data_IF_994465674140
#
_entry.id   IF_994465674140
#
_cell.length_a   1.000
_cell.length_b   1.000
_cell.length_c   1.000
_cell.angle_alpha   90.00
_cell.angle_beta   90.00
_cell.angle_gamma   90.00
#
_symmetry.space_group_name_H-M   'P 1'
#
loop_
_entity.id
_entity.type
_entity.pdbx_description
1 polymer ?
#
# COMPACT_ATOMS: atom_id res chain seq x y z
N UNK A 1 52.71 -42.39 -36.05
CA UNK A 1 51.57 -42.94 -34.91
C UNK A 1 50.86 -42.31 -35.39
N UNK A 2 49.16 -42.50 -35.71
CA UNK A 2 48.40 -42.57 -36.45
C UNK A 2 47.01 -41.16 -35.93
N UNK A 3 46.52 -40.55 -36.97
CA UNK A 3 45.59 -39.26 -36.66
C UNK A 3 44.35 -39.93 -35.80
N UNK A 4 43.79 -38.83 -35.20
CA UNK A 4 42.24 -38.25 -35.74
C UNK A 4 41.51 -37.80 -34.81
N UNK A 5 40.59 -37.07 -35.12
CA UNK A 5 39.43 -36.12 -34.75
C UNK A 5 38.34 -36.72 -34.25
N UNK A 6 37.49 -36.08 -33.63
CA UNK A 6 36.11 -35.83 -32.84
C UNK A 6 36.17 -35.65 -32.24
N UNK A 7 34.84 -34.10 -31.68
CA UNK A 7 33.86 -34.08 -32.20
C UNK A 7 32.55 -34.80 -30.99
N UNK A 8 31.81 -34.27 -30.54
CA UNK A 8 30.36 -34.62 -30.00
C UNK A 8 29.82 -35.24 -28.77
N UNK A 9 28.69 -34.18 -28.35
CA UNK A 9 27.66 -34.30 -27.23
C UNK A 9 27.41 -35.25 -26.54
N UNK A 10 27.44 -34.93 -24.71
CA UNK A 10 26.59 -35.68 -24.14
C UNK A 10 25.57 -35.12 -23.64
N UNK A 11 24.51 -36.00 -24.65
CA UNK A 11 22.60 -35.91 -24.20
C UNK A 11 22.60 -36.89 -22.74
N UNK A 12 21.50 -36.09 -21.93
CA UNK A 12 21.16 -37.22 -21.20
C UNK A 12 20.44 -38.60 -20.98
N UNK A 13 20.88 -38.46 -19.71
CA UNK A 13 20.22 -39.51 -19.10
C UNK A 13 19.30 -39.39 -17.43
N UNK A 14 18.61 -39.51 -16.88
CA UNK A 14 17.04 -40.16 -16.47
C UNK A 14 16.21 -39.38 -16.48
N UNK A 15 14.94 -39.70 -16.99
CA UNK A 15 14.10 -40.73 -16.15
C UNK A 15 13.10 -41.77 -17.37
N UNK A 16 12.99 -42.26 -17.87
CA UNK A 16 11.70 -42.87 -18.74
C UNK A 16 11.07 -44.01 -17.95
N UNK A 17 9.90 -44.10 -17.57
CA UNK A 17 9.29 -45.42 -16.98
C UNK A 17 8.00 -45.00 -17.98
N UNK A 18 8.37 -46.42 -18.50
CA UNK A 18 6.82 -46.94 -19.59
C UNK A 18 6.09 -47.70 -18.67
N UNK A 19 5.05 -47.47 -18.67
CA UNK A 19 3.85 -48.54 -17.60
C UNK A 19 3.07 -48.70 -19.14
N UNK A 20 3.15 -50.13 -19.52
CA UNK A 20 2.56 -50.42 -20.69
C UNK A 20 1.02 -50.86 -20.02
N UNK A 21 -0.01 -50.78 -19.46
CA UNK A 21 -1.42 -51.52 -19.81
C UNK A 21 -2.11 -50.37 -19.80
N UNK A 22 -3.44 -50.89 -20.53
CA UNK A 22 -4.18 -49.85 -21.10
C UNK A 22 -5.55 -49.40 -20.31
N UNK A 23 -5.37 -49.18 -18.99
CA UNK A 23 -6.92 -48.77 -18.91
C UNK A 23 -7.21 -47.08 -18.26
N UNK A 24 -8.27 -46.73 -18.63
CA UNK A 24 -8.62 -45.15 -18.35
C UNK A 24 -8.86 -44.86 -16.55
N UNK A 25 -8.00 -44.98 -16.01
CA UNK A 25 -8.78 -44.49 -14.61
C UNK A 25 -8.14 -42.82 -14.39
N UNK A 26 -10.06 -42.27 -13.97
CA UNK A 26 -10.15 -40.92 -13.78
C UNK A 26 -9.70 -41.19 -12.62
N UNK A 27 -8.51 -39.91 -11.59
CA UNK A 27 -8.39 -40.15 -10.44
C UNK A 27 -7.63 -38.79 -10.56
N UNK A 28 -7.47 -38.30 -9.64
CA UNK A 28 -6.92 -37.31 -8.69
C UNK A 28 -6.18 -35.74 -9.25
N UNK A 29 -7.12 -34.96 -10.11
CA UNK A 29 -6.99 -33.50 -9.84
C UNK A 29 -6.86 -33.61 -7.89
N UNK A 30 -6.04 -33.22 -7.60
CA UNK A 30 -5.59 -32.42 -6.09
C UNK A 30 -6.10 -31.15 -6.35
N UNK A 31 -7.03 -30.81 -5.65
CA UNK A 31 -7.67 -29.32 -5.34
C UNK A 31 -6.24 -28.32 -5.11
N UNK A 32 -6.11 -27.60 -5.65
CA UNK A 32 -5.44 -26.11 -5.52
C UNK A 32 -6.53 -24.82 -5.14
N UNK A 33 -7.35 -25.40 -3.81
CA UNK A 33 -8.71 -24.30 -3.35
C UNK A 33 -7.71 -23.35 -2.45
N UNK A 34 -6.39 -23.14 -2.25
CA UNK A 34 -6.12 -22.24 -1.34
C UNK A 34 -4.83 -21.18 -1.96
N UNK A 35 -4.94 -21.11 -3.22
CA UNK A 35 -4.58 -19.43 -4.07
C UNK A 35 -6.04 -18.43 -3.13
N UNK A 36 -5.44 -18.08 -2.03
CA UNK A 36 -5.99 -16.99 -1.52
C UNK A 36 -5.12 -16.10 -2.33
N UNK A 37 -6.27 -14.69 -2.87
CA UNK A 37 -5.49 -13.60 -2.88
C UNK A 37 -4.56 -13.45 -1.94
N UNK A 38 -3.27 -12.81 -2.13
CA UNK A 38 -2.55 -12.39 -1.09
C UNK A 38 -3.81 -11.45 -0.29
N UNK A 39 -4.26 -11.92 0.92
CA UNK A 39 -4.85 -11.03 1.19
C UNK A 39 -4.69 -9.03 1.41
N UNK A 40 -5.45 -8.63 0.79
CA UNK A 40 -5.11 -7.00 1.08
C UNK A 40 -5.71 -7.35 2.65
N UNK A 41 -4.52 -7.77 3.25
CA UNK A 41 -4.91 -7.31 4.68
C UNK A 41 -5.10 -6.29 4.95
N UNK A 42 -6.45 -5.87 4.79
CA UNK A 42 -6.86 -5.53 5.78
C UNK A 42 -6.01 -5.88 7.23
N UNK A 43 -5.31 -5.33 7.71
CA UNK A 43 -4.75 -5.45 8.86
C UNK A 43 -5.59 -4.63 9.45
N UNK A 44 -7.00 -5.07 9.59
CA UNK A 44 -7.24 -4.95 10.91
C UNK A 44 -6.22 -4.92 12.10
N UNK A 45 -4.95 -4.56 12.69
CA UNK A 45 -4.23 -4.84 13.97
C UNK A 45 -5.14 -5.87 15.02
N UNK A 46 -5.46 -6.59 14.52
CA UNK A 46 -5.92 -7.71 16.00
C UNK A 46 -4.94 -7.53 16.73
N UNK A 47 -4.71 -6.57 17.31
CA UNK A 47 -4.16 -5.86 18.75
C UNK A 47 -4.78 -6.74 19.49
N UNK A 48 -4.35 -7.78 20.46
CA UNK A 48 -4.58 -8.64 21.43
C UNK A 48 -5.14 -8.12 22.71
N UNK A 49 -5.16 -6.86 22.27
CA UNK A 49 -6.32 -5.84 23.60
C UNK A 49 -6.73 -4.83 22.72
N UNK A 50 -8.03 -4.86 21.97
CA UNK A 50 -8.79 -4.20 21.57
C UNK A 50 -9.22 -2.97 22.98
N UNK A 51 -9.34 -2.03 22.64
CA UNK A 51 -9.41 -0.88 23.70
C UNK A 51 -10.83 -1.01 24.12
N UNK A 52 -10.93 -1.05 25.54
CA UNK A 52 -12.59 -0.98 26.01
C UNK A 52 -13.10 0.64 25.73
N UNK A 53 -14.14 0.48 25.06
CA UNK A 53 -14.75 1.62 25.27
C UNK A 53 -15.83 1.99 26.91
N UNK A 54 -15.80 3.33 27.20
CA UNK A 54 -16.75 3.32 28.86
C UNK A 54 -16.88 4.86 28.47
N UNK A 55 -17.36 5.85 27.45
CA UNK A 55 -17.68 7.06 28.00
C UNK A 55 -18.16 7.77 28.76
N UNK A 56 -18.82 6.60 29.74
CA UNK A 56 -19.47 7.60 31.12
C UNK A 56 -17.92 7.09 32.14
N UNK A 57 -16.93 7.19 32.09
CA UNK A 57 -16.21 6.48 33.43
C UNK A 57 -15.23 7.96 32.81
N UNK A 58 -15.29 8.37 31.80
CA UNK A 58 -13.89 9.83 31.90
C UNK A 58 -14.54 11.20 32.21
N UNK A 59 -16.19 11.04 31.53
CA UNK A 59 -16.68 13.24 31.98
C UNK A 59 -16.08 13.42 33.13
N UNK A 60 -16.60 12.99 33.93
CA UNK A 60 -16.52 13.55 35.57
C UNK A 60 -14.88 13.95 35.74
N UNK A 61 -13.53 13.31 34.62
CA UNK A 61 -12.48 13.88 35.32
C UNK A 61 -12.44 14.83 34.75
N UNK A 62 -13.08 15.30 33.39
CA UNK A 62 -12.96 17.26 32.43
C UNK A 62 -12.82 18.21 33.26
N UNK A 63 -12.59 19.49 32.59
CA UNK A 63 -13.17 20.43 33.27
C UNK A 63 -15.06 20.66 32.75
N UNK A 64 -15.16 21.35 33.41
CA UNK A 64 -16.53 21.46 33.43
C UNK A 64 -17.48 21.69 32.19
N UNK A 65 -16.62 22.59 31.13
CA UNK A 65 -16.91 22.63 29.69
C UNK A 65 -16.48 22.20 29.00
N UNK A 66 -15.98 21.11 29.12
CA UNK A 66 -15.08 20.13 28.52
C UNK A 66 -16.53 19.06 27.65
N UNK A 67 -16.10 18.88 26.14
CA UNK A 67 -17.05 18.15 25.43
C UNK A 67 -15.79 17.15 25.25
N UNK A 68 -16.18 15.50 25.25
CA UNK A 68 -15.79 14.81 25.19
C UNK A 68 -15.97 13.98 23.12
N UNK A 69 -15.15 14.41 22.44
CA UNK A 69 -14.82 14.46 21.30
C UNK A 69 -15.40 12.64 20.39
N UNK A 70 -16.74 12.62 19.73
CA UNK A 70 -17.54 11.73 19.33
C UNK A 70 -16.40 11.08 18.28
N UNK A 71 -16.60 9.05 18.25
CA UNK A 71 -15.15 8.86 17.05
C UNK A 71 -16.22 7.32 17.33
N UNK A 72 -16.17 7.18 15.81
CA UNK A 72 -16.78 6.15 15.41
C UNK A 72 -15.57 4.75 15.17
N UNK A 73 -14.99 4.10 15.99
CA UNK A 73 -13.65 2.98 15.77
C UNK A 73 -13.99 1.71 14.87
N UNK A 74 -15.55 1.81 14.46
CA UNK A 74 -15.55 0.19 14.08
C UNK A 74 -16.62 0.62 12.47
N UNK A 75 -16.50 1.97 11.94
CA UNK A 75 -17.07 2.81 10.87
C UNK A 75 -18.76 2.56 10.94
N UNK A 76 -19.17 2.02 11.76
CA UNK A 76 -20.63 1.28 12.23
C UNK A 76 -21.68 2.20 11.76
N UNK A 77 -21.10 3.71 11.94
CA UNK A 77 -22.31 4.78 12.20
C UNK A 77 -22.75 5.01 13.59
N UNK A 78 -21.69 4.04 14.88
CA UNK A 78 -21.96 4.79 15.88
C UNK A 78 -21.26 5.48 17.00
N UNK A 79 -21.27 7.01 16.77
CA UNK A 79 -19.77 7.65 17.33
C UNK A 79 -20.36 7.01 18.97
N UNK A 80 -18.76 6.75 19.55
CA UNK A 80 -18.61 6.94 20.90
C UNK A 80 -17.60 8.02 21.48
N UNK A 81 -18.01 8.22 22.61
CA UNK A 81 -16.74 8.64 23.09
C UNK A 81 -15.58 8.51 23.47
N UNK A 82 -14.25 9.27 22.52
CA UNK A 82 -12.88 9.22 22.40
C UNK A 82 -12.32 8.90 24.06
N UNK A 83 -12.74 7.55 24.50
CA UNK A 83 -11.97 7.38 25.65
C UNK A 83 -11.61 5.78 25.72
N UNK A 84 -10.04 5.34 25.65
CA UNK A 84 -9.59 4.63 25.44
C UNK A 84 -8.91 4.12 26.88
N UNK A 85 -8.92 2.64 26.91
CA UNK A 85 -7.75 1.99 27.93
C UNK A 85 -7.20 1.69 27.75
N UNK A 86 -5.47 1.64 27.64
CA UNK A 86 -4.00 2.20 27.13
C UNK A 86 -3.06 1.46 27.88
N UNK A 87 -2.27 0.66 27.81
CA UNK A 87 -0.65 0.11 28.25
C UNK A 87 0.34 1.09 27.84
N UNK A 88 0.38 2.37 28.12
CA UNK A 88 1.28 3.06 27.41
C UNK A 88 2.78 3.17 28.33
N UNK A 89 2.46 3.14 29.21
CA UNK A 89 3.82 3.28 30.28
C UNK A 89 4.16 1.69 30.56
N UNK A 90 3.54 0.55 31.06
CA UNK A 90 3.37 -0.27 31.15
C UNK A 90 2.55 -1.20 31.17
N UNK A 91 2.68 -2.54 30.54
CA UNK A 91 1.68 -3.33 30.87
C UNK A 91 0.94 -3.60 31.74
N UNK A 92 0.81 -3.71 33.24
CA UNK A 92 0.18 -3.67 34.51
C UNK A 92 -0.14 -2.49 35.18
N UNK A 93 0.23 -1.61 34.10
CA UNK A 93 -0.62 -0.01 34.59
C UNK A 93 -1.75 0.30 33.43
N UNK A 94 -2.78 0.27 33.72
CA UNK A 94 -3.98 0.71 32.94
C UNK A 94 -3.92 2.04 32.83
N UNK A 95 -3.71 3.23 31.76
CA UNK A 95 -4.05 4.38 31.50
C UNK A 95 -5.51 4.80 30.88
N UNK A 96 -5.97 5.85 30.86
CA UNK A 96 -7.19 6.35 30.66
C UNK A 96 -6.66 7.63 29.59
N UNK A 97 -6.79 7.57 28.16
CA UNK A 97 -6.52 8.44 27.33
C UNK A 97 -8.10 8.73 26.71
N UNK A 98 -8.39 10.57 26.97
CA UNK A 98 -9.26 11.06 25.94
C UNK A 98 -8.91 11.74 25.16
N UNK A 99 -9.56 11.95 24.34
CA UNK A 99 -9.83 13.36 23.50
C UNK A 99 -11.04 14.30 23.71
N UNK A 100 -11.13 15.70 24.10
CA UNK A 100 -12.14 16.36 24.57
C UNK A 100 -11.69 17.65 24.06
N UNK A 101 -13.20 18.67 23.48
CA UNK A 101 -12.86 19.86 22.83
C UNK A 101 -12.94 20.94 24.24
N UNK A 102 -11.82 21.76 24.74
CA UNK A 102 -11.73 22.89 25.40
C UNK A 102 -12.71 24.05 24.99
N UNK A 103 -13.44 24.86 25.27
CA UNK A 103 -14.09 25.72 25.17
C UNK A 103 -12.84 27.06 25.63
N UNK A 104 -12.39 27.81 24.24
CA UNK A 104 -11.96 29.23 24.42
C UNK A 104 -12.65 30.06 24.56
N UNK A 105 -12.88 30.94 25.86
CA UNK A 105 -13.73 31.81 26.01
C UNK A 105 -12.98 32.82 26.11
N UNK A 106 -12.74 33.19 24.42
CA UNK A 106 -12.49 34.52 24.25
C UNK A 106 -13.24 36.14 24.59
N UNK A 107 -12.35 36.68 25.41
CA UNK A 107 -13.11 37.84 25.94
C UNK A 107 -13.71 38.85 24.76
N UNK A 108 -13.79 38.55 23.35
CA UNK A 108 -13.96 39.32 22.38
C UNK A 108 -15.19 39.26 21.67
N UNK A 109 -16.31 40.43 21.08
CA UNK A 109 -17.50 39.74 20.73
C UNK A 109 -17.91 39.46 19.62
N UNK A 110 -16.68 39.23 18.90
CA UNK A 110 -17.35 39.27 17.34
C UNK A 110 -16.25 38.06 16.53
N UNK A 111 -16.01 36.76 17.33
CA UNK A 111 -14.86 35.59 16.62
C UNK A 111 -16.08 34.56 17.07
N UNK A 112 -15.91 33.81 16.12
CA UNK A 112 -16.73 32.33 16.47
C UNK A 112 -15.04 31.89 17.42
N UNK A 113 -16.13 31.19 18.67
CA UNK A 113 -15.54 30.48 19.41
C UNK A 113 -14.68 29.17 19.00
N UNK A 114 -13.40 29.49 18.57
CA UNK A 114 -12.47 28.38 18.39
C UNK A 114 -12.23 27.44 19.50
N UNK A 115 -12.69 26.20 19.46
CA UNK A 115 -12.90 24.80 20.28
C UNK A 115 -11.46 24.44 20.01
N UNK A 116 -10.27 24.15 20.81
CA UNK A 116 -9.17 23.43 20.77
C UNK A 116 -9.13 21.98 21.07
N UNK A 117 -8.77 21.27 20.61
CA UNK A 117 -8.94 19.63 20.70
C UNK A 117 -8.01 19.31 21.65
N UNK A 118 -8.21 18.74 22.57
CA UNK A 118 -7.23 18.39 23.56
C UNK A 118 -7.11 16.49 23.85
N UNK A 119 -5.79 16.35 23.89
CA UNK A 119 -5.38 14.56 24.20
C UNK A 119 -5.06 15.00 26.03
N UNK A 120 -5.65 14.47 26.89
CA UNK A 120 -5.36 14.12 28.24
C UNK A 120 -5.37 12.69 28.71
N UNK A 121 -4.42 12.62 29.57
CA UNK A 121 -3.78 11.17 29.62
C UNK A 121 -3.83 10.34 31.33
N UNK A 122 -4.80 10.01 31.76
CA UNK A 122 -5.10 9.90 33.33
C UNK A 122 -4.33 8.46 33.80
N UNK A 123 -3.78 8.42 34.77
CA UNK A 123 -3.37 7.07 35.13
C UNK A 123 -3.62 6.86 36.55
N UNK A 124 -4.03 5.20 36.72
CA UNK A 124 -4.94 5.15 38.45
C UNK A 124 -3.79 4.24 39.17
N UNK A 125 -3.89 5.19 40.67
CA UNK A 125 -3.23 5.44 41.60
C UNK A 125 -4.31 5.11 42.83
N UNK A 126 -3.99 3.94 43.53
CA UNK A 126 -4.94 3.62 44.69
C UNK A 126 -6.19 3.76 44.48
N UNK A 127 -6.84 3.55 43.04
CA UNK A 127 -7.87 2.98 42.52
C UNK A 127 -8.85 4.45 42.07
N UNK A 128 -8.26 5.51 42.23
CA UNK A 128 -8.51 7.21 41.88
C UNK A 128 -7.61 7.26 40.42
N UNK A 129 -8.08 7.93 40.01
CA UNK A 129 -7.65 8.77 38.29
C UNK A 129 -7.19 10.16 38.80
N UNK A 130 -5.95 10.14 38.34
CA UNK A 130 -4.57 11.49 38.09
C UNK A 130 -4.72 11.54 36.46
N UNK A 131 -4.91 13.26 36.89
CA UNK A 131 -4.54 13.75 35.44
C UNK A 131 -2.78 13.52 35.40
N UNK A 132 -2.61 12.67 34.10
CA UNK A 132 -0.64 12.65 34.73
C UNK A 132 0.02 13.58 33.25
N UNK A 133 -0.91 13.86 31.91
CA UNK A 133 -0.21 14.44 31.05
C UNK A 133 -1.29 15.11 30.22
N UNK A 134 -1.34 16.40 29.68
CA UNK A 134 -2.52 16.81 28.81
C UNK A 134 -1.74 17.52 27.64
N UNK A 135 -1.79 17.59 26.46
CA UNK A 135 -1.62 18.29 25.70
C UNK A 135 -2.88 18.64 24.51
N UNK A 136 -2.87 19.95 23.64
CA UNK A 136 -3.33 20.46 22.53
C UNK A 136 -2.72 19.76 21.44
N UNK A 137 -4.12 19.12 20.36
CA UNK A 137 -3.79 18.76 19.56
C UNK A 137 -3.83 19.75 18.06
N UNK A 138 -3.09 19.38 17.03
CA UNK A 138 -2.83 20.20 15.76
C UNK A 138 -4.27 20.63 15.15
N UNK A 139 -4.93 19.82 14.83
CA UNK A 139 -5.90 20.55 14.48
C UNK A 139 -7.15 20.11 15.50
N UNK A 140 -8.56 20.91 15.05
CA UNK A 140 -9.44 21.43 16.01
C UNK A 140 -10.83 19.87 15.84
N UNK A 141 -10.14 19.22 15.31
CA UNK A 141 -11.09 17.70 14.80
C UNK A 141 -10.89 16.84 14.48
N UNK A 142 -10.89 15.39 14.78
CA UNK A 142 -10.51 14.13 14.19
C UNK A 142 -10.73 13.91 12.68
N UNK A 143 -9.77 13.50 12.41
CA UNK A 143 -9.75 13.20 10.84
C UNK A 143 -9.96 12.21 10.07
N UNK A 144 -11.44 11.84 9.37
CA UNK A 144 -11.68 10.49 9.45
C UNK A 144 -11.34 10.36 7.72
N UNK A 145 -10.92 9.46 7.44
CA UNK A 145 -10.41 9.25 5.89
C UNK A 145 -10.93 8.11 5.60
N UNK A 146 -11.73 8.52 4.12
CA UNK A 146 -12.84 7.61 3.57
C UNK A 146 -13.84 6.53 4.13
N UNK A 147 -14.43 6.83 5.29
CA UNK A 147 -14.79 6.20 6.57
C UNK A 147 -14.09 5.18 6.94
N UNK A 148 -12.65 5.11 6.73
CA UNK A 148 -12.05 4.19 7.67
C UNK A 148 -11.27 5.08 9.15
N UNK A 149 -10.76 4.13 9.69
CA UNK A 149 -10.78 4.51 11.81
C UNK A 149 -9.66 5.30 12.21
N UNK A 150 -8.87 6.13 11.14
CA UNK A 150 -7.57 6.82 11.24
C UNK A 150 -7.73 7.82 12.15
N UNK A 151 -8.55 8.31 12.81
CA UNK A 151 -8.41 9.49 13.40
C UNK A 151 -7.56 8.96 14.76
N UNK A 152 -7.90 8.44 15.38
CA UNK A 152 -7.14 7.84 16.54
C UNK A 152 -7.03 6.34 16.56
N UNK A 153 -5.70 6.06 17.04
CA UNK A 153 -5.69 4.80 17.76
C UNK A 153 -4.52 4.25 18.77
N UNK A 154 -4.73 3.54 19.28
CA UNK A 154 -3.75 2.93 20.24
C UNK A 154 -3.03 1.42 19.88
N UNK A 155 -1.27 1.70 19.37
CA UNK A 155 -0.46 0.97 19.10
C UNK A 155 0.61 0.78 18.96
N UNK A 156 1.42 -0.61 19.09
CA UNK A 156 2.73 -0.59 19.39
C UNK A 156 3.41 0.12 17.73
N UNK A 157 3.55 1.39 17.60
CA UNK A 157 4.38 1.61 16.58
C UNK A 157 5.69 1.30 16.43
N UNK A 158 6.67 1.20 17.13
CA UNK A 158 7.96 0.66 17.04
C UNK A 158 8.67 -0.85 17.54
N UNK A 159 7.53 -1.22 18.21
CA UNK A 159 7.72 -3.25 17.92
C UNK A 159 8.39 -3.24 19.31
N UNK A 160 8.48 -2.50 20.50
CA UNK A 160 8.95 -2.42 21.75
C UNK A 160 8.10 -2.76 22.73
N UNK A 161 6.59 -3.35 21.77
CA UNK A 161 5.51 -3.87 23.44
C UNK A 161 4.97 -3.21 24.27
N UNK A 162 5.24 -1.54 23.87
CA UNK A 162 4.43 -0.59 24.85
C UNK A 162 3.69 -0.10 23.26
N UNK A 163 2.47 0.63 23.68
CA UNK A 163 1.38 1.35 22.91
C UNK A 163 2.33 2.45 22.71
N UNK A 164 1.84 3.31 21.48
CA UNK A 164 1.77 4.43 21.41
C UNK A 164 0.55 5.20 21.47
N UNK A 165 0.08 6.26 21.23
CA UNK A 165 -1.09 7.13 21.18
C UNK A 165 -0.48 8.21 19.47
N UNK A 166 -1.58 7.15 18.36
CA UNK A 166 -1.77 7.79 17.50
C UNK A 166 -2.84 8.63 17.23
N UNK A 167 -2.86 10.00 16.74
CA UNK A 167 -3.65 10.23 16.59
C UNK A 167 -3.68 11.52 15.02
N UNK A 168 -4.96 11.71 14.40
CA UNK A 168 -4.97 12.34 13.03
C UNK A 168 -6.10 13.44 12.86
N UNK A 169 -5.61 14.64 13.19
CA UNK A 169 -6.38 16.02 12.75
C UNK A 169 -6.44 16.82 12.32
N UNK A 170 -7.88 17.19 11.53
CA UNK A 170 -7.71 18.19 10.13
C UNK A 170 -8.15 19.53 10.82
N UNK A 171 -8.10 20.18 9.88
CA UNK A 171 -8.82 21.83 9.90
C UNK A 171 -10.17 21.48 9.37
N UNK A 172 -10.26 20.95 7.89
CA UNK A 172 -11.27 20.65 7.16
C UNK A 172 -11.07 19.72 6.17
N UNK A 173 -11.75 19.02 5.47
CA UNK A 173 -11.62 17.90 4.19
C UNK A 173 -10.66 18.46 3.26
N UNK A 174 -10.75 19.81 2.84
CA UNK A 174 -9.78 20.51 1.83
C UNK A 174 -8.44 21.17 2.56
N UNK A 175 -8.28 21.44 3.69
CA UNK A 175 -6.90 21.66 4.25
C UNK A 175 -5.90 20.62 4.22
N UNK A 176 -6.35 19.19 4.66
CA UNK A 176 -5.94 18.19 4.82
C UNK A 176 -5.77 18.22 6.94
N UNK A 177 -5.10 17.21 7.36
CA UNK A 177 -4.56 16.88 8.56
C UNK A 177 -3.13 16.65 8.53
N UNK A 178 -3.01 16.67 10.20
CA UNK A 178 -1.74 16.43 11.10
C UNK A 178 -2.02 14.92 12.08
N UNK A 179 -0.62 14.28 11.19
CA UNK A 179 -0.26 13.13 12.28
C UNK A 179 0.36 13.61 13.21
N UNK A 180 0.24 13.11 14.55
CA UNK A 180 0.76 13.27 15.84
C UNK A 180 0.90 11.82 16.02
N UNK A 181 2.23 11.21 16.63
CA UNK A 181 2.39 10.14 17.39
C UNK A 181 2.98 10.35 18.39
N UNK A 182 2.42 10.11 19.68
CA UNK A 182 3.05 10.58 20.96
C UNK A 182 3.38 9.36 21.70
N UNK A 183 4.84 9.12 22.33
CA UNK A 183 5.03 7.76 22.93
C UNK A 183 5.29 8.41 24.47
N UNK A 184 5.83 7.20 25.20
CA UNK A 184 5.91 7.32 26.63
C UNK A 184 7.87 7.76 27.00
N UNK A 185 8.23 8.87 27.18
CA UNK A 185 9.61 8.88 27.40
C UNK A 185 10.84 8.67 28.53
N UNK A 186 9.96 7.69 29.40
CA UNK A 186 10.50 7.61 30.60
C UNK A 186 10.18 8.47 31.67
N UNK A 187 9.82 9.64 31.38
CA UNK A 187 9.42 10.87 32.61
C UNK A 187 8.06 11.80 32.42
N UNK A 188 7.98 12.00 30.75
CA UNK A 188 6.40 12.31 30.30
C UNK A 188 6.04 11.75 28.62
N UNK A 189 5.69 12.06 28.09
CA UNK A 189 4.75 11.67 26.89
C UNK A 189 5.56 12.91 25.94
N UNK A 190 6.14 12.33 24.54
CA UNK A 190 6.59 12.90 24.05
C UNK A 190 6.09 13.19 22.53
N UNK A 191 6.02 14.00 21.65
CA UNK A 191 5.69 13.47 20.23
C UNK A 191 6.87 13.37 19.55
N UNK A 192 6.73 11.92 18.94
CA UNK A 192 8.18 11.13 18.69
C UNK A 192 7.77 11.26 16.46
N UNK A 193 7.12 12.01 16.16
CA UNK A 193 7.07 11.94 14.59
C UNK A 193 7.13 13.77 15.11
N UNK A 194 7.67 14.32 13.79
CA UNK A 194 7.13 15.84 12.75
C UNK A 194 6.01 15.91 12.81
N UNK A 195 5.62 17.19 12.77
CA UNK A 195 4.10 17.39 12.77
C UNK A 195 3.83 17.26 11.23
N UNK A 196 3.94 16.21 10.74
CA UNK A 196 3.25 15.72 8.98
C UNK A 196 2.15 16.04 9.08
N UNK A 197 1.81 16.51 7.47
CA UNK A 197 0.58 17.27 6.96
C UNK A 197 0.42 15.98 5.97
N UNK A 198 -0.64 15.85 5.45
CA UNK A 198 -1.35 15.35 4.44
C UNK A 198 -2.70 15.61 4.56
N UNK A 199 -3.35 14.82 3.27
CA UNK A 199 -4.94 13.90 3.38
C UNK A 199 -4.94 12.69 3.25
N UNK A 200 -3.97 12.04 2.97
CA UNK A 200 -4.43 10.37 2.96
C UNK A 200 -3.06 9.89 3.97
N UNK A 201 -3.37 9.31 4.36
CA UNK A 201 -2.52 8.43 6.02
C UNK A 201 -2.40 6.69 5.40
N UNK A 202 -1.80 6.11 5.14
CA UNK A 202 -1.33 4.80 5.57
C UNK A 202 -0.64 4.09 6.52
N UNK A 203 -0.81 3.15 7.09
CA UNK A 203 0.02 2.66 8.23
C UNK A 203 0.33 1.09 7.76
N UNK A 204 1.57 0.83 7.77
CA UNK A 204 1.69 -0.40 6.85
C UNK A 204 3.03 -1.11 8.68
N UNK A 205 2.88 -2.40 8.73
CA UNK A 205 4.32 -2.91 9.43
C UNK A 205 5.23 -3.44 8.51
N UNK A 206 6.69 -2.72 8.70
CA UNK A 206 7.69 -3.82 8.08
C UNK A 206 8.08 -5.37 8.73
N UNK A 207 9.09 -5.59 8.18
CA UNK A 207 9.60 -7.22 9.05
C UNK A 207 9.65 -7.20 10.21
N UNK A 208 10.28 -5.98 11.04
CA UNK A 208 10.84 -5.75 12.23
C UNK A 208 9.83 -5.78 12.72
N UNK A 209 8.35 -5.41 12.57
CA UNK A 209 7.00 -5.11 13.39
C UNK A 209 7.23 -3.45 13.20
N UNK A 210 7.90 -2.71 12.51
CA UNK A 210 7.77 -1.54 12.85
C UNK A 210 6.55 -0.88 12.19
N UNK A 211 6.19 0.04 12.67
CA UNK A 211 4.61 0.93 11.47
C UNK A 211 5.66 1.78 10.94
N UNK A 212 5.48 2.05 9.35
CA UNK A 212 6.44 2.44 8.41
C UNK A 212 4.74 3.56 8.00
N UNK A 213 4.77 4.90 8.20
CA UNK A 213 3.54 5.78 8.14
C UNK A 213 4.15 6.24 6.73
N UNK A 214 3.27 6.08 5.54
CA UNK A 214 3.21 6.98 4.36
C UNK A 214 2.15 7.56 4.08
N UNK A 215 2.68 9.44 3.79
CA UNK A 215 1.59 10.56 4.32
C UNK A 215 1.19 11.21 2.64
N UNK A 216 0.60 11.25 2.20
CA UNK A 216 0.62 12.65 0.70
C UNK A 216 -0.66 13.18 0.43
N UNK A 217 -0.42 14.64 -0.02
CA UNK A 217 -1.36 15.87 -0.14
C UNK A 217 -2.58 15.22 -1.16
N UNK A 218 -3.26 15.70 -1.30
CA UNK A 218 -4.81 15.28 -1.92
C UNK A 218 -4.10 15.60 -3.58
N UNK A 219 -3.03 16.57 -3.61
CA UNK A 219 -2.58 16.84 -4.99
C UNK A 219 -0.70 16.37 -5.39
N UNK A 220 -0.09 15.45 -4.74
CA UNK A 220 0.54 15.07 -4.48
C UNK A 220 0.29 13.37 -5.16
N UNK A 221 1.24 13.36 -6.19
CA UNK A 221 1.09 11.98 -6.72
C UNK A 221 1.71 10.89 -5.91
N UNK A 222 2.55 11.44 -4.95
CA UNK A 222 3.67 10.37 -4.21
C UNK A 222 3.35 10.67 -2.43
N UNK A 223 3.46 9.60 -1.97
CA UNK A 223 3.76 9.66 -0.53
C UNK A 223 5.15 9.81 0.11
N UNK A 224 5.50 10.70 1.04
CA UNK A 224 6.17 10.79 1.91
C UNK A 224 6.16 9.63 3.05
N UNK A 225 7.32 8.72 3.15
CA UNK A 225 7.07 7.72 3.83
C UNK A 225 8.06 8.65 5.05
N UNK A 226 7.79 8.29 6.21
CA UNK A 226 8.14 8.18 8.00
C UNK A 226 8.03 6.49 8.45
N UNK A 227 9.54 6.49 8.75
CA UNK A 227 10.13 5.15 10.10
C UNK A 227 10.75 5.58 10.85
N UNK A 228 10.92 4.87 11.58
CA UNK A 228 11.16 4.73 12.74
C UNK A 228 12.93 4.57 12.87
N UNK A 229 13.67 5.33 13.04
CA UNK A 229 15.00 5.26 13.31
C UNK A 229 15.39 4.62 14.89
N UNK A 230 14.78 4.58 15.83
CA UNK A 230 15.63 4.08 17.08
C UNK A 230 14.88 4.72 17.71
N UNK A 231 14.84 6.18 17.62
CA UNK A 231 14.21 6.79 18.21
C UNK A 231 13.26 7.88 18.09
N UNK A 232 12.91 8.42 16.98
CA UNK A 232 11.63 8.91 16.33
C UNK A 232 11.53 8.63 14.92
N UNK A 233 10.13 9.10 14.82
CA UNK A 233 10.28 9.06 13.04
C UNK A 233 10.52 10.05 12.49
N UNK A 234 11.48 9.86 11.19
CA UNK A 234 11.93 10.55 10.44
C UNK A 234 11.55 10.05 8.98
N UNK A 235 11.34 10.78 8.01
CA UNK A 235 11.20 10.92 6.53
C UNK A 235 12.10 10.74 6.41
N UNK A 236 11.79 9.36 5.07
CA UNK A 236 13.22 8.72 4.53
C UNK A 236 13.08 9.27 3.40
N UNK A 237 14.09 9.77 2.81
CA UNK A 237 14.28 10.46 1.67
C UNK A 237 13.93 9.62 0.44
N UNK A 238 12.82 10.80 -0.63
CA UNK A 238 12.16 10.18 -1.52
C UNK A 238 13.05 9.71 -3.12
N UNK A 239 14.11 10.25 -2.94
CA UNK A 239 14.97 9.84 -3.56
C UNK A 239 15.64 8.03 -4.18
N UNK A 240 15.12 7.93 -2.72
CA UNK A 240 14.97 5.78 -2.49
C UNK A 240 13.54 5.68 -2.85
N UNK A 241 12.58 6.22 -2.90
CA UNK A 241 11.07 5.52 -2.28
C UNK A 241 11.00 5.21 -3.91
N UNK A 242 11.21 6.13 -5.30
CA UNK A 242 10.70 4.96 -6.41
C UNK A 242 11.43 4.33 -6.71
N UNK A 243 13.05 4.26 -6.21
CA UNK A 243 13.85 3.16 -6.23
C UNK A 243 12.89 1.82 -5.78
N UNK A 244 12.51 1.89 -4.25
CA UNK A 244 12.28 0.75 -3.48
C UNK A 244 10.88 0.37 -3.98
N UNK A 245 9.92 1.19 -4.13
CA UNK A 245 8.84 0.85 -5.02
C UNK A 245 8.66 0.23 -6.32
N UNK A 246 9.71 0.57 -7.31
CA UNK A 246 9.81 0.22 -8.78
C UNK A 246 10.63 -0.85 -8.14
N UNK A 247 11.51 -1.69 -7.15
CA UNK A 247 11.80 -2.77 -6.90
C UNK A 247 10.61 -4.06 -6.02
N UNK A 248 9.84 -3.15 -5.26
CA UNK A 248 8.44 -3.89 -4.60
C UNK A 248 7.53 -4.33 -6.11
N UNK A 249 7.36 -3.58 -7.14
CA UNK A 249 6.65 -4.13 -8.09
C UNK A 249 6.92 -5.32 -9.22
N UNK A 250 8.76 -4.70 -9.08
CA UNK A 250 9.67 -5.76 -9.86
C UNK A 250 9.50 -7.22 -9.23
N UNK A 251 10.13 -6.89 -8.21
CA UNK A 251 9.75 -8.61 -7.15
C UNK A 251 8.35 -9.29 -7.17
N UNK A 252 7.51 -8.66 -6.93
CA UNK A 252 6.25 -9.49 -7.89
C UNK A 252 5.87 -9.72 -8.94
N UNK A 253 6.76 -9.02 -10.04
CA UNK A 253 6.09 -9.51 -11.59
C UNK A 253 7.39 -10.74 -11.83
N UNK A 254 8.21 -10.38 -11.43
CA UNK A 254 9.19 -11.57 -11.50
C UNK A 254 9.40 -12.57 -10.71
N UNK A 255 8.68 -12.40 -9.54
CA UNK A 255 8.51 -13.82 -8.40
C UNK A 255 7.48 -14.73 -9.18
N UNK A 256 7.94 -15.91 -8.33
CA UNK A 256 7.18 -17.10 -9.05
C UNK A 256 6.01 -16.92 -8.17
N UNK A 257 5.27 -16.46 -8.03
CA UNK A 257 3.93 -16.08 -7.22
C UNK A 257 2.51 -15.56 -8.82
N UNK A 258 1.79 -16.34 -8.61
CA UNK A 258 0.61 -16.39 -9.78
C UNK A 258 -0.34 -14.40 -9.47
N UNK A 259 0.11 -13.93 -10.72
CA UNK A 259 -0.74 -13.12 -10.69
C UNK A 259 -1.88 -12.47 -11.67
N UNK A 260 -2.81 -11.72 -11.88
CA UNK A 260 -3.97 -11.32 -12.59
C UNK A 260 -3.37 -10.71 -13.69
N UNK A 261 -4.17 -10.70 -15.14
CA UNK A 261 -3.22 -10.24 -16.10
C UNK A 261 -3.41 -8.45 -15.83
N UNK A 262 -4.33 -8.20 -15.26
CA UNK A 262 -5.03 -7.02 -14.85
C UNK A 262 -3.70 -6.07 -13.59
N UNK A 263 -3.27 -7.07 -12.87
CA UNK A 263 -2.44 -6.80 -11.54
C UNK A 263 -1.24 -6.37 -12.34
N UNK A 264 -0.71 -7.72 -12.91
CA UNK A 264 0.79 -7.31 -13.82
C UNK A 264 0.74 -6.25 -14.39
N UNK A 265 -0.36 -5.79 -15.02
CA UNK A 265 -0.34 -4.82 -16.28
C UNK A 265 -0.07 -3.18 -15.24
N UNK A 266 -1.19 -3.22 -14.02
CA UNK A 266 -1.12 -2.01 -13.13
C UNK A 266 0.64 -1.62 -12.80
N UNK A 267 1.37 -3.28 -12.40
CA UNK A 267 2.62 -3.11 -11.63
C UNK A 267 3.59 -3.20 -12.24
N UNK A 268 3.31 -2.89 -14.04
CA UNK A 268 4.49 -3.08 -14.40
C UNK A 268 4.88 -2.04 -14.67
N UNK A 269 3.41 -1.17 -15.02
CA UNK A 269 3.18 0.64 -15.87
C UNK A 269 4.12 0.72 -14.34
N UNK A 270 3.38 0.73 -12.64
CA UNK A 270 4.28 2.00 -12.01
C UNK A 270 5.52 1.13 -11.75
N UNK A 271 6.50 0.08 -12.11
CA UNK A 271 7.76 -0.31 -11.69
C UNK A 271 8.56 0.66 -12.97
N UNK A 272 7.87 0.40 -13.74
CA UNK A 272 8.64 1.10 -15.28
C UNK A 272 8.73 2.91 -14.73
N UNK A 273 7.31 3.27 -14.53
CA UNK A 273 7.30 5.04 -13.74
C UNK A 273 8.10 5.04 -12.74
N UNK A 274 7.90 4.18 -11.91
CA UNK A 274 9.25 4.43 -10.93
C UNK A 274 10.71 4.61 -11.06
N UNK A 275 11.36 3.61 -11.55
CA UNK A 275 12.40 4.05 -12.34
C UNK A 275 12.79 4.72 -13.12
N UNK A 276 11.62 5.17 -14.18
CA UNK A 276 11.99 6.70 -14.88
C UNK A 276 11.82 8.31 -14.22
N UNK A 277 11.30 7.94 -12.91
CA UNK A 277 11.71 8.29 -11.70
C UNK A 277 12.71 8.91 -11.71
N UNK A 278 12.91 8.14 -10.73
CA UNK A 278 14.61 7.67 -10.15
C UNK A 278 15.58 7.74 -11.18
N UNK A 279 15.12 8.34 -12.36
CA UNK A 279 16.61 7.93 -13.53
C UNK A 279 17.19 7.09 -13.83
N UNK A 280 16.53 5.54 -13.62
CA UNK A 280 17.38 4.74 -13.54
C UNK A 280 16.64 3.99 -15.04
N UNK A 281 16.79 4.56 -16.07
CA UNK A 281 16.13 4.16 -17.43
C UNK A 281 16.53 2.96 -17.96
N UNK A 282 17.69 2.65 -17.67
CA UNK A 282 18.21 1.36 -17.89
C UNK A 282 17.04 0.01 -17.27
N UNK A 283 17.50 0.13 -16.00
CA UNK A 283 16.28 -0.74 -15.21
C UNK A 283 15.30 -0.71 -15.82
N UNK A 284 14.30 0.06 -16.30
CA UNK A 284 13.08 0.62 -17.03
C UNK A 284 13.04 -0.66 -17.92
N UNK A 285 13.88 -0.74 -18.82
CA UNK A 285 14.37 -1.30 -20.09
C UNK A 285 14.56 -3.22 -20.11
N UNK A 286 15.09 -3.12 -18.98
CA UNK A 286 15.31 -4.74 -18.47
C UNK A 286 14.10 -5.05 -18.21
N UNK A 287 13.21 -4.44 -16.77
CA UNK A 287 12.48 -4.42 -16.29
C UNK A 287 10.87 -5.44 -17.61
N UNK A 288 11.05 -4.00 -18.31
CA UNK A 288 9.89 -4.52 -19.43
C UNK A 288 10.67 -5.78 -20.18
N UNK A 289 11.64 -6.00 -20.84
CA UNK A 289 12.61 -6.90 -21.76
C UNK A 289 12.01 -8.50 -21.16
N UNK A 290 12.42 -8.55 -19.40
CA UNK A 290 12.02 -9.40 -18.97
C UNK A 290 10.50 -9.43 -18.35
N UNK A 291 9.59 -8.98 -18.16
CA UNK A 291 8.65 -9.05 -18.52
C UNK A 291 7.39 -9.77 -19.99
N UNK A 292 7.89 -9.16 -21.02
CA UNK A 292 7.71 -10.00 -21.91
C UNK A 292 8.06 -11.46 -22.13
N UNK A 293 9.45 -11.99 -21.63
CA UNK A 293 9.51 -13.17 -21.35
C UNK A 293 8.85 -14.07 -20.17
N UNK A 294 8.28 -13.58 -19.24
CA UNK A 294 7.35 -14.16 -17.96
C UNK A 294 5.79 -14.34 -18.74
N UNK A 295 5.41 -13.67 -19.78
CA UNK A 295 4.06 -13.94 -19.81
C UNK A 295 3.80 -15.16 -20.93
N UNK A 296 4.61 -15.96 -20.96
CA UNK A 296 4.93 -17.57 -21.66
C UNK A 296 4.80 -18.12 -20.52
N UNK A 297 4.86 -18.06 -19.28
CA UNK A 297 5.75 -18.82 -18.51
C UNK A 297 4.26 -19.64 -17.92
N UNK A 298 3.90 -20.85 -17.90
CA UNK A 298 3.39 -21.47 -17.46
C UNK A 298 2.96 -21.61 -15.81
N UNK A 299 1.21 -21.05 -15.59
CA UNK A 299 0.95 -20.80 -13.80
C UNK A 299 1.52 -19.87 -13.78
N UNK A 300 2.28 -18.64 -14.62
CA UNK A 300 2.23 -17.20 -14.34
C UNK A 300 0.83 -16.20 -13.73
N UNK A 301 -0.38 -16.69 -14.66
CA UNK A 301 -1.64 -15.78 -14.61
C UNK A 301 -2.40 -16.93 -14.35
N UNK A 302 -3.12 -15.87 -12.94
CA UNK A 302 -4.40 -16.77 -12.60
C UNK A 302 -5.83 -15.66 -12.57
N UNK A 303 -6.98 -16.66 -12.71
CA UNK A 303 -7.97 -15.78 -13.20
C UNK A 303 -8.65 -15.50 -11.60
N UNK A 304 -9.10 -14.76 -11.46
CA UNK A 304 -10.00 -14.59 -9.95
C UNK A 304 -10.83 -14.93 -10.46
N UNK A 305 -11.26 -16.08 -9.72
CA UNK A 305 -12.51 -16.61 -10.22
C UNK A 305 -13.15 -16.05 -8.75
N UNK A 306 -15.19 -15.79 -8.96
CA UNK A 306 -15.90 -15.99 -7.65
C UNK A 306 -15.78 -16.85 -6.50
N UNK A 307 -15.89 -16.80 -5.07
CA UNK A 307 -16.22 -18.09 -4.41
C UNK A 307 -17.43 -18.71 -4.82
N UNK A 308 -17.27 -20.11 -4.32
CA UNK A 308 -18.70 -20.68 -4.67
C UNK A 308 -19.71 -20.48 -3.92
N UNK A 309 -19.59 -19.59 -2.99
CA UNK A 309 -20.54 -19.04 -1.84
C UNK A 309 -20.92 -17.59 -2.48
N UNK A 310 -21.01 -16.89 -3.83
CA UNK A 310 -20.79 -16.10 -4.83
C UNK A 310 -22.40 -16.13 -5.68
N UNK A 311 -22.70 -18.23 -6.06
CA UNK A 311 -23.59 -18.34 -6.59
C UNK A 311 -23.83 -17.95 -7.79
N UNK A 312 -22.47 -17.53 -8.68
CA UNK A 312 -22.88 -16.87 -10.10
C UNK A 312 -23.08 -18.07 -11.00
N UNK A 313 -24.00 -18.04 -11.90
CA UNK A 313 -24.05 -18.97 -12.74
C UNK A 313 -22.73 -19.28 -13.77
N UNK A 314 -23.13 -20.42 -14.73
CA UNK A 314 -22.23 -20.92 -15.37
C UNK A 314 -21.63 -20.37 -16.51
N UNK A 315 -22.74 -19.27 -17.10
CA UNK A 315 -22.77 -17.99 -18.06
C UNK A 315 -21.54 -16.54 -18.05
N UNK A 316 -22.11 -16.77 -16.09
CA UNK A 316 -21.08 -15.63 -15.56
C UNK A 316 -19.85 -15.79 -15.39
N UNK A 317 -19.66 -17.40 -15.09
CA UNK A 317 -18.67 -17.99 -15.03
C UNK A 317 -17.53 -18.03 -16.45
N UNK A 318 -18.12 -18.49 -17.28
CA UNK A 318 -17.99 -18.28 -19.09
C UNK A 318 -17.35 -16.93 -18.99
N UNK A 319 -18.08 -15.91 -18.76
CA UNK A 319 -17.62 -14.41 -19.29
C UNK A 319 -16.76 -13.88 -18.58
N UNK A 320 -16.15 -14.68 -17.15
CA UNK A 320 -15.17 -14.26 -16.82
C UNK A 320 -13.50 -14.68 -17.55
N UNK A 321 -13.90 -16.00 -17.37
CA UNK A 321 -13.04 -17.00 -18.39
C UNK A 321 -12.51 -15.97 -19.47
N UNK A 322 -13.69 -15.88 -20.25
CA UNK A 322 -13.35 -14.97 -21.82
C UNK A 322 -13.12 -13.77 -21.14
N UNK A 323 -13.01 -12.86 -20.32
CA UNK A 323 -12.58 -11.59 -20.27
C UNK A 323 -10.86 -11.66 -19.49
N UNK A 324 -10.78 -12.87 -18.68
CA UNK A 324 -9.67 -13.19 -18.23
C UNK A 324 -8.85 -13.60 -19.81
N UNK A 325 -9.29 -14.21 -20.41
CA UNK A 325 -8.28 -14.69 -21.95
C UNK A 325 -8.24 -13.61 -22.34
N UNK A 326 -9.27 -12.79 -22.63
CA UNK A 326 -8.60 -11.46 -23.63
C UNK A 326 -7.80 -10.65 -23.15
N UNK A 327 -7.94 -10.53 -21.68
CA UNK A 327 -7.08 -9.67 -20.94
C UNK A 327 -5.76 -9.75 -21.30
N UNK A 328 -5.43 -11.20 -20.71
CA UNK A 328 -4.08 -12.06 -21.27
C UNK A 328 -3.45 -12.22 -22.95
N UNK A 329 -4.24 -12.47 -23.29
CA UNK A 329 -4.25 -11.99 -24.48
C UNK A 329 -3.94 -10.30 -25.59
N UNK A 330 -4.22 -9.59 -24.55
CA UNK A 330 -3.69 -7.81 -25.01
C UNK A 330 -2.41 -7.85 -23.91
N UNK A 331 -2.08 -8.46 -23.02
CA UNK A 331 -0.79 -8.08 -21.45
C UNK A 331 -0.02 -7.80 -22.71
N UNK A 332 0.61 -9.03 -23.92
CA UNK A 332 1.98 -8.02 -24.62
C UNK A 332 2.01 -7.31 -25.56
N UNK A 333 0.88 -6.38 -25.29
CA UNK A 333 1.23 -4.98 -26.23
C UNK A 333 1.98 -3.80 -25.15
N UNK A 334 1.49 -4.17 -23.90
CA UNK A 334 2.00 -3.24 -22.91
C UNK A 334 3.45 -2.96 -22.70
N UNK A 335 4.01 -4.14 -22.39
CA UNK A 335 5.94 -4.32 -22.07
C UNK A 335 6.36 -3.77 -23.36
N UNK A 336 5.74 -3.86 -24.70
CA UNK A 336 6.20 -3.30 -26.24
C UNK A 336 5.91 -2.06 -26.08
N UNK A 337 4.91 -1.41 -25.85
CA UNK A 337 4.78 0.05 -25.61
C UNK A 337 5.48 0.59 -24.95
N UNK A 338 5.92 0.32 -23.63
CA UNK A 338 6.64 1.01 -22.35
C UNK A 338 8.29 0.62 -23.43
N UNK A 339 8.75 -0.52 -23.98
CA UNK A 339 9.77 -0.41 -24.46
C UNK A 339 10.15 0.71 -25.82
N UNK A 340 9.07 0.91 -26.09
CA UNK A 340 9.13 2.13 -27.35
C UNK A 340 8.83 3.58 -26.67
N UNK A 341 8.62 3.71 -25.73
CA UNK A 341 8.63 5.44 -24.58
C UNK A 341 9.69 4.90 -24.02
N UNK A 342 10.56 4.03 -23.37
CA UNK A 342 11.92 4.33 -22.81
C UNK A 342 12.83 4.30 -24.50
N UNK A 343 12.90 3.46 -25.11
CA UNK A 343 13.83 4.07 -26.24
C UNK A 343 13.77 5.05 -26.82
N UNK A 344 12.46 5.76 -27.03
CA UNK A 344 12.08 6.89 -27.53
C UNK A 344 12.58 8.34 -27.03
N UNK A 345 12.91 8.23 -25.56
CA UNK A 345 13.47 8.69 -24.37
C UNK A 345 14.81 9.02 -24.48
N UNK A 346 15.34 7.75 -24.72
CA UNK A 346 16.66 7.32 -25.18
C UNK A 346 17.27 8.01 -26.52
N UNK A 347 16.22 8.15 -27.24
CA UNK A 347 16.74 9.14 -28.89
C UNK A 347 16.71 7.77 -29.61
N UNK A 348 16.88 6.12 -29.12
CA UNK A 348 16.67 5.28 -30.05
C UNK A 348 15.52 5.17 -30.69
N UNK A 349 15.54 6.06 -31.77
CA UNK A 349 14.18 5.98 -32.70
C UNK A 349 13.67 4.93 -33.30
N UNK A 350 14.71 3.88 -33.58
CA UNK A 350 14.42 2.48 -34.45
C UNK A 350 13.78 1.59 -33.72
N UNK A 351 15.20 1.32 -32.49
CA UNK A 351 13.97 0.29 -31.24
C UNK A 351 12.98 0.88 -30.86
N UNK A 352 12.85 2.02 -30.59
CA UNK A 352 11.17 2.57 -30.22
C UNK A 352 10.18 2.06 -30.87
N UNK A 353 10.24 2.48 -32.44
CA UNK A 353 9.86 2.21 -33.77
C UNK A 353 9.19 0.38 -33.85
N UNK A 354 10.67 -0.38 -33.38
CA UNK A 354 10.15 -1.79 -33.79
C UNK A 354 9.09 -2.72 -32.48
N UNK A 355 9.18 -1.44 -31.25
CA UNK A 355 8.36 -2.34 -30.25
C UNK A 355 7.33 -1.66 -29.93
N UNK A 356 6.92 -0.16 -30.57
CA UNK A 356 5.31 0.33 -31.07
C UNK A 356 4.65 -0.70 -32.39
N UNK A 357 5.50 -1.41 -32.76
CA UNK A 357 5.01 -2.05 -34.40
C UNK A 357 5.33 -3.47 -33.37
N UNK A 358 5.46 -4.18 -33.09
CA UNK A 358 4.89 -5.10 -32.38
C UNK A 358 3.85 -4.66 -31.43
N UNK A 359 3.75 -3.87 -30.10
CA UNK A 359 2.21 -3.57 -29.58
C UNK A 359 1.32 -3.45 -30.41
N UNK A 360 1.16 -2.81 -31.68
CA UNK A 360 -0.08 -2.66 -32.13
C UNK A 360 -0.59 -4.09 -32.68
N UNK A 361 0.54 -5.23 -32.73
CA UNK A 361 0.42 -6.59 -33.26
C UNK A 361 -0.91 -7.00 -32.39
N UNK A 362 -0.49 -6.47 -31.35
CA UNK A 362 -1.66 -7.15 -30.40
C UNK A 362 -2.58 -6.77 -29.85
N UNK A 363 -2.55 -5.41 -29.72
CA UNK A 363 -3.62 -4.65 -29.67
C UNK A 363 -3.80 -3.48 -30.94
N UNK A 364 -4.42 -3.61 -32.31
CA UNK A 364 -4.34 -2.93 -33.71
C UNK A 364 -5.30 -1.51 -33.67
N UNK A 365 -5.94 -1.92 -32.20
CA UNK A 365 -7.21 -0.59 -32.28
C UNK A 365 -6.60 0.44 -31.64
N UNK A 366 -5.34 0.02 -30.87
CA UNK A 366 -5.18 1.73 -30.25
C UNK A 366 -4.40 2.58 -31.12
N UNK A 367 -5.23 3.91 -31.08
CA UNK A 367 -4.59 5.04 -31.99
C UNK A 367 -3.66 5.82 -31.51
N UNK A 368 -3.57 5.95 -30.69
CA UNK A 368 -1.76 6.27 -29.76
C UNK A 368 -0.55 5.17 -30.49
N UNK A 369 -0.67 4.40 -30.37
CA UNK A 369 0.09 3.40 -30.82
C UNK A 369 0.68 4.05 -32.45
N UNK A 370 -0.56 4.02 -33.03
CA UNK A 370 -0.73 4.43 -34.74
C UNK A 370 -0.23 5.75 -34.96
N UNK A 371 -0.37 6.74 -34.18
CA UNK A 371 -0.31 8.09 -34.40
C UNK A 371 1.26 7.89 -33.94
N UNK A 372 1.83 7.29 -32.84
CA UNK A 372 3.30 7.36 -32.69
C UNK A 372 4.06 6.39 -33.47
N UNK A 373 3.90 5.29 -34.18
CA UNK A 373 4.30 5.24 -35.31
C UNK A 373 4.74 6.04 -36.34
N UNK A 374 3.24 6.45 -36.89
CA UNK A 374 3.48 7.63 -38.04
C UNK A 374 4.46 8.77 -37.50
N UNK A 375 4.65 9.51 -36.42
CA UNK A 375 5.75 9.82 -35.98
C UNK A 375 7.00 10.22 -36.34
N UNK A 376 7.12 8.40 -35.21
CA UNK A 376 8.81 7.86 -35.54
C UNK A 376 9.36 8.27 -37.12
N UNK A 377 8.32 7.04 -38.02
CA UNK A 377 8.29 6.93 -39.27
C UNK A 377 8.53 8.38 -39.82
N UNK A 378 7.89 9.66 -39.61
CA UNK A 378 8.24 10.62 -39.99
C UNK A 378 10.00 11.39 -39.71
N UNK A 379 10.33 11.34 -38.37
CA UNK A 379 11.08 11.80 -38.38
C UNK A 379 12.37 10.91 -38.72
N UNK A 380 12.59 9.39 -38.67
CA UNK A 380 13.38 8.57 -39.33
C UNK A 380 13.70 8.80 -40.92
N UNK A 381 12.73 9.54 -41.46
CA UNK A 381 12.72 9.80 -43.02
C UNK A 381 13.62 10.98 -43.62
N UNK A 382 13.30 12.54 -42.58
CA UNK A 382 13.75 13.59 -42.29
C UNK A 382 14.26 13.72 -40.79
N UNK A 383 15.87 13.28 -40.89
CA UNK A 383 16.42 13.77 -39.43
C UNK A 383 16.94 15.29 -39.16
N UNK A 384 16.01 15.65 -38.22
CA UNK A 384 17.09 17.05 -38.00
C UNK A 384 18.61 17.50 -37.71
N UNK A 385 19.24 18.36 -38.85
CA UNK A 385 20.62 18.05 -38.96
C UNK A 385 20.64 19.43 -37.79
#
# INVERSE_FOLDING_TARGET
MVRMSGFVLMILACCLVISLDGQITRGFFREVSDLRQPPRRNFSPRNPHQPQHEPEQGSHLLPADAQIVPFDPDGDGKPEGVVLRAHLKNPAQEQLVIIYRKSVVEASQSSQSMSSLMLVIFDRRGGQWYKEWETELAGPQLWMQDGKHIGFQIMDVNGDGKDEIVTITGTGASLGAYLQIFAWGGRSYQQVNPLVDGHFFEFDRDERGHVRVRVRSRYEALFHVYEWDGNRYREVDAESYHRREAEFYENVLLGSEPVTPQLFGEYLQRAVWNYRKDGQIQKAIALCEHAVQVLDLPGKFVAVMPSEAANFTKEQIKAIEEDFERKKGLLPALPHRLLGELYEQEGNMTEALRHYERAVQFDSSDQTLHERIKAIKQRLRFPSH
#
